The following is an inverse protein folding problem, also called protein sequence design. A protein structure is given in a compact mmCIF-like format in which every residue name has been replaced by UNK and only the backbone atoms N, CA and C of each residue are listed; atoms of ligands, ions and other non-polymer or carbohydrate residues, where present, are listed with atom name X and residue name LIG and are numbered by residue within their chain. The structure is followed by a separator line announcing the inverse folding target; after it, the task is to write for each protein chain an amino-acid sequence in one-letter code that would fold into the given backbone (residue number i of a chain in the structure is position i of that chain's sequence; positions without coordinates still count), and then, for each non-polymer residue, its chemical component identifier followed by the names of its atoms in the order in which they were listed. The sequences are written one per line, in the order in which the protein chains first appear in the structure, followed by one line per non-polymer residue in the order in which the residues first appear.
data_IF_759170233547
#
_entry.id   IF_759170233547
#
_cell.length_a   1.000
_cell.length_b   1.000
_cell.length_c   1.000
_cell.angle_alpha   90.00
_cell.angle_beta   90.00
_cell.angle_gamma   90.00
#
_symmetry.space_group_name_H-M   'P 1'
#
loop_
_entity.id
_entity.type
_entity.pdbx_description
1 polymer ?
#
# COMPACT_ATOMS: atom_id res chain seq x y z
N UNK A 1 -30.82 11.64 -1.89
CA UNK A 1 -30.31 10.89 -0.59
C UNK A 1 -29.64 9.57 -0.85
N UNK A 2 -30.10 9.02 -1.65
CA UNK A 2 -29.13 7.14 -2.43
C UNK A 2 -27.90 7.70 -3.12
N UNK A 3 -27.76 8.80 -3.95
CA UNK A 3 -26.36 9.04 -4.44
C UNK A 3 -25.81 9.44 -3.67
N UNK A 4 -25.65 10.52 -2.39
CA UNK A 4 -25.21 10.67 -1.32
C UNK A 4 -24.61 9.24 -0.32
N UNK A 5 -25.34 8.62 -0.11
CA UNK A 5 -25.10 7.26 0.49
C UNK A 5 -24.11 6.25 -0.31
N UNK A 6 -24.94 6.13 -1.37
CA UNK A 6 -23.69 5.64 -2.90
C UNK A 6 -22.30 6.19 -2.71
N UNK A 7 -22.23 7.38 -2.50
CA UNK A 7 -20.76 8.37 -2.50
C UNK A 7 -20.29 8.09 -1.37
N UNK A 8 -21.05 7.98 -0.01
CA UNK A 8 -20.37 7.66 0.85
C UNK A 8 -19.50 6.25 1.22
N UNK A 9 -20.43 5.61 0.41
CA UNK A 9 -20.18 4.01 0.61
C UNK A 9 -19.05 3.44 -0.20
N UNK A 10 -19.04 4.21 -0.73
CA UNK A 10 -17.61 4.26 -2.00
C UNK A 10 -16.62 4.82 -1.39
N UNK A 11 -16.53 5.57 -0.85
CA UNK A 11 -15.19 6.22 -0.69
C UNK A 11 -15.08 5.85 0.78
N UNK A 12 -15.72 5.40 1.93
CA UNK A 12 -15.76 4.29 2.87
C UNK A 12 -15.18 3.21 2.42
N UNK A 13 -15.67 2.51 1.49
CA UNK A 13 -15.49 1.48 1.38
C UNK A 13 -13.98 1.06 0.29
N UNK A 14 -13.26 2.35 0.01
CA UNK A 14 -11.87 2.00 -0.81
C UNK A 14 -10.72 2.19 -0.28
N UNK A 15 -11.14 3.58 0.98
CA UNK A 15 -9.79 4.15 1.80
C UNK A 15 -9.39 3.36 3.01
N UNK A 16 -10.29 2.69 3.41
CA UNK A 16 -10.24 2.33 5.51
C UNK A 16 -10.59 0.88 5.39
N UNK A 17 -10.78 0.39 4.55
CA UNK A 17 -10.92 -1.36 4.49
C UNK A 17 -9.51 -2.45 4.63
N UNK A 18 -9.37 -1.73 4.06
CA UNK A 18 -7.41 -2.38 4.74
C UNK A 18 -7.09 -1.83 6.23
N UNK A 19 -6.64 -0.72 6.51
CA UNK A 19 -6.43 -0.40 7.30
C UNK A 19 -7.07 -1.40 8.43
N UNK A 20 -8.73 -0.78 8.44
CA UNK A 20 -10.09 -1.47 9.38
C UNK A 20 -9.50 -3.07 9.86
N UNK A 21 -9.00 -3.58 8.41
CA UNK A 21 -8.93 -5.21 8.33
C UNK A 21 -7.69 -5.49 9.05
N UNK A 22 -6.99 -4.80 8.85
CA UNK A 22 -5.38 -4.99 9.81
C UNK A 22 -5.74 -5.11 11.36
N UNK A 23 -6.38 -4.07 11.63
CA UNK A 23 -6.79 -3.15 12.76
C UNK A 23 -7.52 -4.74 13.43
N UNK A 24 -8.53 -5.23 12.72
CA UNK A 24 -9.54 -6.13 13.21
C UNK A 24 -8.98 -7.30 13.83
N UNK A 25 -8.09 -8.14 12.83
CA UNK A 25 -6.90 -9.05 12.53
C UNK A 25 -6.01 -9.15 13.86
N UNK A 26 -5.39 -7.77 13.76
CA UNK A 26 -4.37 -7.38 15.24
C UNK A 26 -5.70 -7.56 16.71
N UNK A 27 -6.39 -7.10 16.50
CA UNK A 27 -7.48 -7.54 18.05
C UNK A 27 -7.73 -9.03 18.20
N UNK A 28 -8.29 -9.39 16.96
CA UNK A 28 -8.55 -10.60 17.48
C UNK A 28 -7.53 -11.38 18.01
N UNK A 29 -6.04 -11.50 16.91
CA UNK A 29 -4.68 -12.20 17.51
C UNK A 29 -4.82 -12.18 18.88
N UNK A 30 -4.25 -10.94 19.67
CA UNK A 30 -4.77 -10.34 20.83
C UNK A 30 -5.21 -10.98 21.54
N UNK A 31 -6.75 -11.01 21.43
CA UNK A 31 -7.63 -11.34 22.44
C UNK A 31 -7.68 -12.84 22.42
N UNK A 32 -7.62 -13.33 21.56
CA UNK A 32 -7.38 -15.35 21.79
C UNK A 32 -6.40 -15.50 21.85
N UNK A 33 -5.47 -14.88 22.66
CA UNK A 33 -4.67 -15.27 23.77
C UNK A 33 -3.54 -15.81 23.38
N UNK A 34 -3.17 -15.10 21.42
CA UNK A 34 -2.28 -15.85 20.75
C UNK A 34 -1.70 -16.95 20.54
N UNK A 35 -2.77 -17.70 20.22
CA UNK A 35 -2.89 -19.23 19.80
C UNK A 35 -1.91 -19.28 18.42
N UNK A 36 -1.13 -19.79 18.18
CA UNK A 36 0.16 -20.03 16.85
C UNK A 36 -0.78 -19.58 15.45
N UNK A 37 -2.08 -20.10 15.73
CA UNK A 37 -3.13 -19.78 13.83
C UNK A 37 -2.78 -18.51 13.71
N UNK A 38 -3.81 -17.93 14.86
CA UNK A 38 -4.15 -16.36 14.96
C UNK A 38 -2.75 -14.95 14.62
N UNK A 39 -1.83 -15.63 15.11
CA UNK A 39 -0.61 -15.08 15.05
C UNK A 39 -0.22 -14.31 13.80
N UNK A 40 -0.09 -16.27 13.14
CA UNK A 40 0.20 -16.72 12.10
C UNK A 40 -0.46 -15.71 10.85
N UNK A 41 -2.27 -16.00 11.08
CA UNK A 41 -2.79 -14.70 10.13
C UNK A 41 -2.50 -13.21 10.35
N UNK A 42 -2.51 -13.23 11.41
CA UNK A 42 -1.91 -11.26 11.52
C UNK A 42 -0.61 -11.15 10.75
N UNK A 43 0.72 -11.92 10.73
CA UNK A 43 1.51 -12.20 10.33
C UNK A 43 1.13 -12.35 8.83
N UNK A 44 -0.01 -13.51 8.44
CA UNK A 44 0.34 -13.32 7.34
C UNK A 44 -0.45 -12.01 6.26
N UNK A 45 -1.44 -11.89 6.59
CA UNK A 45 -1.84 -10.38 6.56
C UNK A 45 -1.14 -9.33 6.19
N UNK A 46 -0.50 -8.68 7.73
CA UNK A 46 0.02 -8.01 7.38
C UNK A 46 1.15 -7.46 6.14
N UNK A 47 1.82 -8.79 6.21
CA UNK A 47 2.83 -9.06 4.95
C UNK A 47 2.17 -8.93 3.57
N UNK A 48 0.84 -9.42 3.71
CA UNK A 48 0.42 -9.45 2.10
C UNK A 48 -0.03 -7.82 2.13
N UNK A 49 -0.72 -7.19 3.01
CA UNK A 49 -0.68 -5.88 2.58
C UNK A 49 0.44 -5.10 2.31
N UNK A 50 0.96 -5.68 3.20
CA UNK A 50 2.73 -4.30 2.94
C UNK A 50 3.22 -4.53 1.53
N UNK A 51 3.31 -6.10 1.03
CA UNK A 51 3.98 -6.37 -0.55
C UNK A 51 2.91 -6.00 -1.49
N UNK A 52 1.54 -5.56 -1.24
CA UNK A 52 0.64 -5.10 -1.97
C UNK A 52 1.06 -3.61 -2.34
N UNK A 53 1.19 -2.91 -1.01
CA UNK A 53 1.35 -1.54 -0.87
C UNK A 53 2.95 -1.37 -2.15
N UNK A 54 3.80 -1.77 -1.00
CA UNK A 54 5.20 -1.90 -1.77
C UNK A 54 5.05 -1.98 -3.63
N UNK A 55 4.16 -2.85 -4.11
CA UNK A 55 4.23 -2.80 -5.58
C UNK A 55 3.02 -1.84 -5.99
N UNK A 56 1.93 -1.85 -5.43
CA UNK A 56 1.04 -0.58 -6.00
C UNK A 56 1.75 0.99 -5.90
N UNK A 57 2.55 0.64 -4.23
CA UNK A 57 3.68 2.75 -4.70
C UNK A 57 4.58 3.10 -5.26
N UNK A 58 5.27 1.63 -6.04
CA UNK A 58 6.75 1.89 -6.66
C UNK A 58 6.80 0.87 -8.39
N UNK A 59 5.71 0.33 -8.61
CA UNK A 59 6.62 -1.12 -9.22
C UNK A 59 4.96 -1.22 -10.46
N UNK A 60 3.87 -0.68 -9.98
CA UNK A 60 2.56 -0.63 -10.64
C UNK A 60 3.18 -0.02 -11.90
N UNK A 61 2.57 -0.41 -13.55
CA UNK A 61 2.34 -0.68 -14.47
C UNK A 61 1.61 1.00 -14.80
N UNK A 62 1.57 1.91 -15.26
CA UNK A 62 0.62 3.02 -15.07
C UNK A 62 0.87 3.26 -16.97
N UNK A 63 0.23 2.81 -17.94
CA UNK A 63 0.53 3.14 -19.47
C UNK A 63 1.59 4.29 -19.38
N UNK A 64 1.70 5.31 -19.99
CA UNK A 64 3.07 6.15 -20.65
C UNK A 64 3.05 6.96 -19.49
N UNK A 65 2.89 6.84 -17.87
CA UNK A 65 2.87 7.67 -16.65
C UNK A 65 4.13 7.04 -15.57
N UNK A 66 4.12 7.95 -14.94
CA UNK A 66 5.44 7.20 -13.89
C UNK A 66 4.43 6.03 -12.98
N UNK A 67 5.90 5.25 -12.41
CA UNK A 67 5.30 3.94 -11.81
C UNK A 67 4.65 4.13 -10.69
N UNK A 68 4.03 3.10 -10.31
CA UNK A 68 3.35 3.25 -8.92
C UNK A 68 2.50 4.66 -8.46
N UNK A 69 2.16 4.88 -7.27
CA UNK A 69 1.39 6.29 -7.00
C UNK A 69 2.50 7.04 -5.63
N UNK A 70 3.12 8.06 -5.86
CA UNK A 70 3.84 8.74 -4.76
C UNK A 70 2.87 9.97 -4.01
N UNK A 71 1.79 9.90 -4.05
CA UNK A 71 0.85 10.47 -3.21
C UNK A 71 0.99 10.69 -1.66
N UNK A 72 0.76 11.55 -0.76
CA UNK A 72 1.05 11.49 0.47
C UNK A 72 -0.04 10.63 1.44
N UNK A 73 -1.42 10.29 0.64
CA UNK A 73 -2.58 9.32 0.70
C UNK A 73 -2.41 8.73 0.65
N UNK A 74 -1.06 7.77 -0.33
CA UNK A 74 -0.86 6.55 -0.20
C UNK A 74 0.12 5.65 0.24
N UNK A 75 0.40 6.76 1.51
CA UNK A 75 1.86 6.34 2.55
C UNK A 75 0.96 5.17 3.37
N UNK A 76 2.07 4.25 3.36
CA UNK A 76 1.42 2.95 4.14
C UNK A 76 1.14 2.99 5.73
N UNK A 77 1.78 4.71 6.35
CA UNK A 77 0.64 5.20 7.78
C UNK A 77 -0.58 5.64 7.74
N UNK A 78 -0.70 6.39 6.89
CA UNK A 78 -1.82 6.67 6.29
C UNK A 78 -3.29 5.52 6.23
N UNK A 79 -3.28 4.23 5.98
CA UNK A 79 -3.30 3.42 6.25
C UNK A 79 -4.22 2.95 7.99
N UNK A 80 -3.08 3.60 8.54
CA UNK A 80 -3.90 3.18 10.06
C UNK A 80 -4.15 5.11 10.57
N UNK A 81 -5.03 4.71 11.63
CA UNK A 81 -5.47 5.59 12.58
C UNK A 81 -4.84 7.04 13.10
N UNK A 82 -4.92 8.18 12.96
CA UNK A 82 -4.08 9.24 12.85
C UNK A 82 -3.31 8.96 14.09
N UNK A 83 -3.43 8.08 15.33
CA UNK A 83 -2.90 8.18 16.70
C UNK A 83 -1.35 6.98 16.15
N UNK A 84 -1.31 6.30 15.12
CA UNK A 84 -0.72 5.19 15.03
C UNK A 84 0.42 5.98 14.07
N UNK A 85 -0.02 6.78 13.29
CA UNK A 85 0.67 7.16 12.12
C UNK A 85 2.09 7.50 12.12
N UNK A 86 2.45 8.01 13.68
CA UNK A 86 3.85 8.51 13.55
C UNK A 86 4.65 7.43 13.93
N UNK A 87 4.58 6.81 14.19
CA UNK A 87 4.76 5.50 14.66
C UNK A 87 5.66 4.46 13.48
N UNK A 88 4.54 4.09 13.12
CA UNK A 88 4.44 3.37 11.62
C UNK A 88 5.29 3.89 10.40
N UNK A 89 5.12 5.53 10.10
CA UNK A 89 6.25 6.48 9.36
C UNK A 89 7.16 6.20 9.48
N UNK A 90 7.84 6.31 11.19
CA UNK A 90 8.96 5.48 11.19
C UNK A 90 9.33 4.06 10.92
N UNK A 91 8.80 3.28 11.07
CA UNK A 91 9.24 1.85 10.58
C UNK A 91 9.13 1.75 9.22
N UNK A 92 8.20 2.33 8.00
CA UNK A 92 7.89 2.58 6.83
C UNK A 92 9.24 3.40 6.25
N UNK A 93 9.66 4.66 6.81
CA UNK A 93 10.64 5.21 6.40
C UNK A 93 12.19 4.30 5.61
N UNK A 94 12.27 3.66 6.31
CA UNK A 94 13.88 3.06 5.29
C UNK A 94 13.35 2.10 4.18
N UNK A 95 12.23 1.54 4.08
CA UNK A 95 11.68 0.71 3.05
C UNK A 95 11.60 1.62 2.47
N UNK A 96 10.43 3.20 2.14
CA UNK A 96 10.68 3.59 0.97
C UNK A 96 11.51 4.48 0.85
N UNK A 97 12.77 4.37 1.68
CA UNK A 97 14.21 5.31 0.97
C UNK A 97 14.67 3.87 -0.10
N UNK A 98 13.93 2.68 0.66
CA UNK A 98 14.80 1.93 -0.50
C UNK A 98 14.68 1.20 -1.84
N UNK A 99 12.68 1.15 -1.67
CA UNK A 99 12.50 1.15 -3.05
C UNK A 99 11.87 2.42 -3.72
N UNK A 100 12.37 3.51 -3.66
CA UNK A 100 12.32 4.52 -4.64
C UNK A 100 13.60 4.62 -5.05
N UNK A 101 15.04 4.34 -4.61
CA UNK A 101 16.07 3.75 -5.29
C UNK A 101 15.97 2.62 -6.17
N UNK A 102 15.00 1.46 -6.27
CA UNK A 102 15.15 0.22 -6.97
C UNK A 102 14.23 0.44 -8.14
N UNK A 103 13.11 1.47 -7.39
CA UNK A 103 11.96 2.14 -8.59
C UNK A 103 13.07 2.93 -9.52
N UNK A 104 13.25 3.68 -8.88
CA UNK A 104 14.19 4.92 -10.09
C UNK A 104 15.18 4.00 -11.10
N UNK A 105 15.87 3.32 -10.38
CA UNK A 105 17.02 2.10 -11.36
C UNK A 105 16.16 2.01 -12.61
N UNK A 106 15.36 1.20 -12.14
CA UNK A 106 13.87 0.08 -13.36
C UNK A 106 13.41 1.36 -14.08
N UNK A 107 13.32 3.05 -13.94
CA UNK A 107 12.88 3.61 -14.93
C UNK A 107 14.19 4.18 -15.51
N UNK A 108 15.28 4.48 -15.35
CA UNK A 108 16.31 4.69 -16.02
C UNK A 108 16.74 3.57 -16.75
N UNK A 109 16.74 2.54 -16.55
CA UNK A 109 17.28 1.34 -17.82
C UNK A 109 16.62 0.95 -18.63
N UNK A 110 15.12 1.95 -18.85
CA UNK A 110 14.75 1.70 -20.30
C UNK A 110 15.43 2.04 -21.36
N UNK A 111 15.86 0.96 -22.26
CA UNK A 111 16.54 0.54 -22.96
C UNK A 111 15.97 1.79 -24.38
N UNK A 112 17.27 2.40 -24.93
CA UNK A 112 16.52 3.58 -26.11
C UNK A 112 16.16 2.72 -27.50
N UNK A 113 15.87 2.14 -27.91
CA UNK A 113 15.58 0.96 -28.73
C UNK A 113 14.08 0.61 -28.31
N UNK A 114 13.58 1.03 -27.26
CA UNK A 114 11.54 0.91 -27.15
C UNK A 114 11.09 1.91 -28.07
N UNK A 115 12.26 3.16 -27.94
CA UNK A 115 11.72 4.33 -28.72
C UNK A 115 11.62 4.19 -30.05
N UNK A 116 12.72 3.55 -30.42
CA UNK A 116 12.44 3.42 -32.06
C UNK A 116 11.77 2.68 -32.77
N UNK A 117 11.26 1.67 -32.08
CA UNK A 117 9.78 1.02 -32.16
C UNK A 117 8.89 1.29 -32.00
N UNK A 118 8.55 2.59 -31.96
CA UNK A 118 7.06 3.16 -32.30
C UNK A 118 7.06 4.02 -33.04
N UNK A 119 5.74 3.46 -34.11
CA UNK A 119 5.41 4.11 -35.18
C UNK A 119 4.82 5.59 -34.61
N UNK A 120 4.89 6.58 -35.23
CA UNK A 120 4.24 7.90 -35.17
C UNK A 120 2.86 8.19 -35.17
#
# INVERSE_FOLDING_TARGET
PVFAAGALLRTLRNKHLIGAYLTFTAVYAFMSGGRHHHVGLYLFDIWGAYAAWVYLRYFQPHGAGPRGDASADFAFAALFPPQARPVIARVSAPLHAIATKFAHRSVVQKPPDVEAASPK
#
